data_IF_967898115237
#
_entry.id   IF_967898115237
#
_cell.length_a   1.000
_cell.length_b   1.000
_cell.length_c   1.000
_cell.angle_alpha   90.00
_cell.angle_beta   90.00
_cell.angle_gamma   90.00
#
_symmetry.space_group_name_H-M   'P 1'
#
loop_
_entity.id
_entity.type
_entity.pdbx_description
1 polymer ?
#
# COMPACT_ATOMS: atom_id res chain seq x y z
N UNK A 1 -17.68 -28.78 22.25
CA UNK A 1 -18.54 -27.77 22.39
C UNK A 1 -19.13 -27.24 20.65
N UNK A 2 -20.73 -27.26 21.07
CA UNK A 2 -21.14 -26.83 19.99
C UNK A 2 -21.49 -25.79 19.56
N UNK A 3 -20.89 -25.11 18.80
CA UNK A 3 -20.72 -23.62 18.25
C UNK A 3 -22.06 -22.72 18.61
N UNK A 4 -22.81 -22.32 19.52
CA UNK A 4 -23.73 -21.51 20.15
C UNK A 4 -23.43 -20.48 18.90
N UNK A 5 -24.09 -20.05 17.90
CA UNK A 5 -23.98 -18.75 17.35
C UNK A 5 -24.45 -17.68 18.54
N UNK A 6 -23.40 -16.48 18.24
CA UNK A 6 -23.64 -15.17 19.25
C UNK A 6 -25.37 -14.81 19.05
N UNK A 7 -25.86 -13.86 20.00
CA UNK A 7 -27.09 -13.24 19.76
C UNK A 7 -27.06 -12.83 18.46
N UNK A 8 -25.96 -12.11 18.29
CA UNK A 8 -25.97 -11.34 16.88
C UNK A 8 -25.87 -11.51 15.74
N UNK A 9 -25.49 -13.33 15.36
CA UNK A 9 -25.25 -13.72 14.67
C UNK A 9 -26.83 -15.11 14.26
N UNK A 10 -26.97 -15.45 12.95
CA UNK A 10 -27.68 -15.98 12.79
C UNK A 10 -27.39 -17.66 12.32
N UNK A 11 -28.18 -19.00 12.16
CA UNK A 11 -27.51 -20.16 12.41
C UNK A 11 -26.63 -19.99 10.81
N UNK A 12 -26.52 -19.72 10.23
CA UNK A 12 -25.54 -19.34 8.81
C UNK A 12 -24.14 -18.15 8.76
N UNK A 13 -24.27 -18.03 10.39
CA UNK A 13 -23.35 -17.39 10.70
C UNK A 13 -22.74 -16.06 10.38
N UNK A 14 -23.66 -15.49 9.84
CA UNK A 14 -23.75 -14.31 8.97
C UNK A 14 -24.37 -13.30 9.91
N UNK A 15 -24.73 -11.84 9.91
CA UNK A 15 -24.92 -10.73 11.16
C UNK A 15 -26.40 -10.73 10.74
N UNK A 16 -26.84 -10.25 11.68
CA UNK A 16 -28.26 -9.90 11.96
C UNK A 16 -28.96 -8.39 11.23
N UNK A 17 -30.50 -8.34 10.79
CA UNK A 17 -30.62 -7.53 10.54
C UNK A 17 -30.50 -6.53 11.48
N UNK A 18 -30.79 -6.74 12.29
CA UNK A 18 -30.42 -5.29 13.58
C UNK A 18 -29.16 -4.76 14.08
N UNK A 19 -28.44 -5.66 14.08
CA UNK A 19 -27.18 -5.31 13.77
C UNK A 19 -26.37 -4.26 12.57
N UNK A 20 -26.59 -5.08 11.26
CA UNK A 20 -26.53 -3.95 10.33
C UNK A 20 -26.93 -2.80 10.10
N UNK A 21 -28.08 -2.79 10.51
CA UNK A 21 -28.51 -1.09 10.61
C UNK A 21 -27.90 -0.62 11.61
N UNK A 22 -27.57 -1.13 12.78
CA UNK A 22 -26.59 -0.43 13.63
C UNK A 22 -25.28 -0.16 13.06
N UNK A 23 -24.44 -0.46 12.20
CA UNK A 23 -23.20 -0.36 11.45
C UNK A 23 -23.75 0.30 10.58
N UNK A 24 -24.44 0.62 10.05
CA UNK A 24 -25.02 1.42 8.64
C UNK A 24 -24.34 3.20 8.61
N UNK A 25 -23.79 3.95 9.90
CA UNK A 25 -23.81 5.15 9.66
C UNK A 25 -22.32 4.82 10.30
N UNK A 26 -21.79 3.91 11.01
CA UNK A 26 -20.12 3.33 10.89
C UNK A 26 -18.86 3.15 9.99
N UNK A 27 -20.17 2.63 8.92
CA UNK A 27 -19.27 1.91 7.65
C UNK A 27 -18.77 2.92 6.74
N UNK A 28 -20.28 4.52 6.31
CA UNK A 28 -19.19 5.27 5.68
C UNK A 28 -18.02 6.40 6.56
N UNK A 29 -18.13 6.32 7.92
CA UNK A 29 -17.54 7.10 8.73
C UNK A 29 -15.99 6.24 8.40
N UNK A 30 -16.01 5.17 8.70
CA UNK A 30 -14.87 4.50 8.93
C UNK A 30 -14.05 4.41 7.46
N UNK A 31 -14.78 4.41 6.37
CA UNK A 31 -14.45 3.90 4.70
C UNK A 31 -13.37 5.20 4.49
N UNK A 32 -14.38 6.86 5.02
CA UNK A 32 -14.09 7.97 4.48
C UNK A 32 -12.98 8.35 5.32
N UNK A 33 -12.13 8.01 6.49
CA UNK A 33 -10.89 7.90 7.12
C UNK A 33 -9.99 6.50 6.58
N UNK A 34 -10.28 5.57 6.10
CA UNK A 34 -9.38 4.94 5.33
C UNK A 34 -8.98 5.54 4.44
N UNK A 35 -9.69 6.03 3.10
CA UNK A 35 -9.57 7.04 2.35
C UNK A 35 -8.86 8.75 2.47
N UNK A 36 -9.04 8.70 3.15
CA UNK A 36 -7.99 9.87 3.55
C UNK A 36 -6.48 9.66 4.01
N UNK A 37 -6.34 8.19 4.96
CA UNK A 37 -5.06 7.81 5.21
C UNK A 37 -4.47 7.30 4.03
N UNK A 38 -5.29 6.27 3.09
CA UNK A 38 -4.63 5.83 2.30
C UNK A 38 -4.53 7.25 1.46
N UNK A 39 -4.97 8.28 1.05
CA UNK A 39 -4.93 9.26 0.01
C UNK A 39 -3.05 9.74 0.39
N UNK A 40 -3.41 10.55 1.98
CA UNK A 40 -2.39 10.55 2.60
C UNK A 40 -0.85 10.33 2.25
N UNK A 41 -0.97 8.62 2.49
CA UNK A 41 0.50 8.30 2.63
C UNK A 41 0.48 8.11 0.93
N UNK A 42 0.10 7.88 -0.12
CA UNK A 42 0.46 7.30 -1.08
C UNK A 42 0.45 8.90 -1.81
N UNK A 43 0.11 9.83 -1.14
CA UNK A 43 0.05 11.57 -1.91
C UNK A 43 1.46 11.93 -1.38
N UNK A 44 2.11 11.31 -0.04
CA UNK A 44 3.55 11.67 0.47
C UNK A 44 4.42 11.07 -0.34
N UNK A 45 4.28 9.67 -0.81
CA UNK A 45 4.84 8.91 -1.46
C UNK A 45 5.47 9.29 -2.78
N UNK A 46 4.15 9.97 -3.30
CA UNK A 46 3.86 9.73 -4.94
C UNK A 46 5.11 11.55 -5.20
N UNK A 47 4.74 12.10 -3.82
CA UNK A 47 5.21 13.55 -3.95
C UNK A 47 6.96 13.33 -3.50
N UNK A 48 7.28 12.31 -2.42
CA UNK A 48 8.52 12.21 -2.69
C UNK A 48 9.10 11.77 -3.76
N UNK A 49 8.94 10.66 -4.92
CA UNK A 49 9.33 10.41 -5.80
C UNK A 49 9.78 11.22 -6.91
N UNK A 50 8.75 12.21 -6.96
CA UNK A 50 8.77 13.13 -8.21
C UNK A 50 9.33 14.64 -7.73
N UNK A 51 9.64 14.80 -6.53
CA UNK A 51 10.48 16.00 -5.40
C UNK A 51 12.15 15.39 -5.81
N UNK A 52 12.14 14.02 -5.88
CA UNK A 52 13.81 14.01 -5.78
C UNK A 52 14.08 14.09 -7.65
N UNK A 53 14.53 15.06 -7.71
CA UNK A 53 15.09 15.06 -9.00
C UNK A 53 16.24 14.71 -9.30
N UNK A 54 15.52 13.45 -10.22
CA UNK A 54 16.73 12.43 -11.01
C UNK A 54 18.26 13.06 -10.89
N UNK A 55 19.31 12.77 -10.37
CA UNK A 55 20.38 13.46 -10.27
C UNK A 55 21.47 13.52 -11.97
N UNK A 56 21.58 14.22 -12.51
CA UNK A 56 21.68 14.11 -13.86
C UNK A 56 23.51 13.83 -13.88
N UNK A 57 23.64 12.55 -13.68
CA UNK A 57 25.26 12.39 -13.66
C UNK A 57 26.11 12.68 -15.13
N UNK A 58 25.94 13.40 -15.84
CA UNK A 58 26.72 13.83 -16.65
C UNK A 58 27.99 14.69 -16.07
N UNK A 59 28.09 14.45 -15.48
CA UNK A 59 29.71 15.74 -14.69
C UNK A 59 30.20 14.17 -13.97
N UNK A 60 29.70 13.08 -14.03
CA UNK A 60 30.42 12.01 -13.36
C UNK A 60 30.98 11.23 -14.50
N UNK A 61 32.47 11.09 -14.50
CA UNK A 61 33.19 10.46 -15.30
C UNK A 61 33.31 9.05 -15.48
N UNK A 62 32.70 8.49 -16.46
CA UNK A 62 32.41 6.93 -16.48
C UNK A 62 33.78 5.72 -17.00
N UNK A 63 33.87 4.87 -16.42
CA UNK A 63 35.53 4.44 -16.18
C UNK A 63 35.24 3.77 -17.44
N UNK A 64 36.42 3.74 -17.77
CA UNK A 64 37.12 3.06 -19.46
C UNK A 64 36.77 1.64 -19.41
N UNK A 65 36.11 1.21 -20.77
CA UNK A 65 36.03 0.48 -21.20
C UNK A 65 36.76 -0.74 -20.73
N UNK A 66 36.27 -1.80 -20.15
CA UNK A 66 37.14 -3.14 -20.06
C UNK A 66 37.37 -3.50 -21.92
N UNK A 67 38.21 -3.33 -22.43
CA UNK A 67 38.41 -3.73 -23.96
C UNK A 67 38.67 -5.13 -23.60
N UNK A 68 38.22 -6.00 -24.14
CA UNK A 68 38.40 -7.39 -24.37
C UNK A 68 39.80 -7.76 -24.47
N UNK A 69 40.91 -6.96 -25.03
CA UNK A 69 42.35 -6.68 -25.04
C UNK A 69 42.79 -6.67 -23.42
N UNK A 70 42.06 -6.11 -22.18
CA UNK A 70 42.54 -5.99 -21.11
C UNK A 70 42.40 -7.38 -20.59
N UNK A 71 41.64 -8.26 -20.98
CA UNK A 71 41.29 -9.18 -20.07
C UNK A 71 41.77 -10.91 -20.85
N UNK A 72 42.62 -10.24 -22.08
CA UNK A 72 43.23 -11.67 -22.77
C UNK A 72 45.08 -11.61 -22.36
N UNK A 73 45.25 -10.51 -21.83
CA UNK A 73 46.00 -10.48 -21.61
C UNK A 73 46.55 -10.89 -19.75
N UNK A 74 46.59 -12.04 -19.63
CA UNK A 74 47.42 -12.95 -18.28
C UNK A 74 47.87 -13.83 -18.85
#
# INVERSE_FOLDING_TARGET
MLTQPSKYQTKTYTFTPALERARRPLRVRNAVTGIFLLGFVGAVYSYSMFAIKQDDFSDVPMPPDLTVDRLTNY
#
